data_IF_511025024312
#
_entry.id   IF_511025024312
#
_cell.length_a   1.000
_cell.length_b   1.000
_cell.length_c   1.000
_cell.angle_alpha   90.00
_cell.angle_beta   90.00
_cell.angle_gamma   90.00
#
_symmetry.space_group_name_H-M   'P 1'
#
loop_
_entity.id
_entity.type
_entity.pdbx_description
1 polymer ?
#
# COMPACT_ATOMS: atom_id res chain seq x y z
N UNK A 1 -55.95 0.10 -4.72
CA UNK A 1 -57.09 -0.92 -5.77
C UNK A 1 -57.44 -1.59 -4.52
N UNK A 2 -59.11 -1.53 -4.91
CA UNK A 2 -59.56 -2.62 -3.85
C UNK A 2 -59.23 -3.99 -4.03
N UNK A 3 -58.99 -4.85 -3.36
CA UNK A 3 -57.84 -6.03 -3.44
C UNK A 3 -59.17 -7.55 -3.53
N UNK A 4 -60.47 -7.21 -3.33
CA UNK A 4 -61.81 -8.01 -3.54
C UNK A 4 -62.62 -6.97 -4.10
N UNK A 5 -63.49 -8.43 -4.79
CA UNK A 5 -65.01 -7.40 -4.78
C UNK A 5 -65.74 -8.40 -4.06
N UNK A 6 -66.72 -6.92 -3.82
CA UNK A 6 -67.84 -7.86 -2.63
C UNK A 6 -67.63 -6.59 -1.10
N UNK A 7 -68.40 -7.72 -0.20
CA UNK A 7 -68.53 -7.14 0.97
C UNK A 7 -67.82 -8.69 1.75
N UNK A 8 -67.23 -9.35 1.17
CA UNK A 8 -66.93 -10.68 1.78
C UNK A 8 -65.44 -10.90 2.32
N UNK A 9 -64.78 -9.63 2.98
CA UNK A 9 -63.46 -9.34 3.24
C UNK A 9 -63.61 -9.44 4.75
N UNK A 10 -62.55 -9.81 5.57
CA UNK A 10 -62.64 -9.43 6.66
C UNK A 10 -61.41 -9.04 7.46
N UNK A 11 -61.89 -7.55 8.64
CA UNK A 11 -60.92 -6.85 8.73
C UNK A 11 -59.86 -7.21 9.36
N UNK A 12 -58.87 -7.27 9.11
CA UNK A 12 -57.44 -7.78 9.71
C UNK A 12 -56.53 -6.80 10.35
N UNK A 13 -57.02 -5.78 10.70
CA UNK A 13 -56.57 -4.54 11.36
C UNK A 13 -56.06 -3.23 10.61
N UNK A 14 -56.28 -2.06 10.73
CA UNK A 14 -55.28 -1.31 10.15
C UNK A 14 -56.04 -1.03 9.24
N UNK A 15 -57.25 -1.12 8.85
CA UNK A 15 -58.29 -0.67 7.62
C UNK A 15 -57.66 -1.57 6.53
N UNK A 16 -56.91 -2.72 6.40
CA UNK A 16 -56.55 -3.85 5.53
C UNK A 16 -57.90 -5.03 5.96
N UNK A 17 -58.21 -5.50 4.45
CA UNK A 17 -59.14 -6.25 3.90
C UNK A 17 -58.45 -7.36 4.26
N UNK A 18 -58.28 -8.83 4.58
CA UNK A 18 -57.96 -10.26 4.37
C UNK A 18 -58.88 -11.35 4.00
N UNK A 19 -58.74 -11.98 3.32
CA UNK A 19 -59.44 -13.60 2.79
C UNK A 19 -59.93 -14.35 4.13
N UNK A 20 -61.15 -14.68 3.48
CA UNK A 20 -61.34 -15.57 4.34
C UNK A 20 -62.30 -16.82 3.74
N UNK A 21 -61.79 -18.18 4.37
CA UNK A 21 -62.49 -19.45 4.07
C UNK A 21 -64.21 -19.41 3.82
N UNK A 22 -65.28 -19.59 2.77
CA UNK A 22 -66.49 -20.14 2.57
C UNK A 22 -66.32 -21.18 4.11
N UNK A 23 -68.00 -20.37 4.73
CA UNK A 23 -68.14 -21.50 5.87
C UNK A 23 -69.41 -21.54 5.39
N UNK A 24 -69.98 -22.69 5.05
CA UNK A 24 -71.55 -22.46 4.61
C UNK A 24 -72.41 -22.71 5.66
N UNK A 25 -72.03 -23.70 6.88
CA UNK A 25 -72.24 -23.69 8.14
C UNK A 25 -72.98 -22.54 9.03
N UNK A 26 -72.18 -21.53 8.83
CA UNK A 26 -72.37 -20.26 9.21
C UNK A 26 -73.16 -19.27 8.68
N UNK A 27 -73.41 -19.67 7.51
CA UNK A 27 -73.90 -18.45 6.51
C UNK A 27 -72.80 -17.53 5.46
N UNK A 28 -71.24 -17.75 6.19
CA UNK A 28 -70.22 -16.77 5.55
C UNK A 28 -69.66 -17.43 3.81
N UNK A 29 -70.37 -16.03 3.45
CA UNK A 29 -69.62 -16.79 1.94
C UNK A 29 -67.85 -16.21 1.96
N UNK A 30 -66.95 -16.86 1.27
CA UNK A 30 -65.60 -16.88 1.14
C UNK A 30 -64.85 -15.54 0.12
N UNK A 31 -63.78 -15.15 0.55
CA UNK A 31 -63.75 -14.02 -0.38
C UNK A 31 -63.42 -14.36 -1.73
N UNK A 32 -63.70 -13.49 -2.77
CA UNK A 32 -63.86 -13.09 -3.95
C UNK A 32 -62.44 -12.83 -4.24
N UNK A 33 -61.36 -13.66 -4.98
CA UNK A 33 -60.34 -13.03 -5.87
C UNK A 33 -60.22 -12.37 -7.20
N UNK A 34 -60.31 -11.49 -7.42
CA UNK A 34 -60.42 -10.97 -8.94
C UNK A 34 -59.30 -11.32 -9.53
N UNK A 35 -58.86 -11.88 -10.77
CA UNK A 35 -58.07 -12.15 -11.70
C UNK A 35 -57.06 -10.60 -11.82
N UNK A 36 -57.62 -9.45 -11.33
CA UNK A 36 -56.67 -8.59 -11.30
C UNK A 36 -56.02 -8.60 -10.71
N UNK A 37 -56.40 -8.63 -9.44
CA UNK A 37 -55.40 -9.28 -8.19
C UNK A 37 -54.24 -10.16 -8.48
N UNK A 38 -54.65 -11.09 -8.84
CA UNK A 38 -53.81 -12.27 -9.34
C UNK A 38 -52.68 -12.14 -10.34
N UNK A 39 -53.39 -11.20 -11.42
CA UNK A 39 -52.37 -10.51 -12.14
C UNK A 39 -51.55 -9.74 -11.79
N UNK A 40 -52.00 -8.90 -10.78
CA UNK A 40 -50.95 -7.92 -10.28
C UNK A 40 -49.83 -8.39 -9.52
N UNK A 41 -50.32 -9.38 -8.75
CA UNK A 41 -49.04 -10.41 -7.54
C UNK A 41 -47.74 -10.70 -8.78
N UNK A 42 -48.65 -11.77 -9.64
CA UNK A 42 -47.74 -12.38 -10.90
C UNK A 42 -46.43 -11.15 -10.98
N UNK A 43 -47.29 -9.75 -12.24
CA UNK A 43 -46.27 -9.08 -12.30
C UNK A 43 -45.54 -8.70 -11.59
N UNK A 44 -45.64 -8.45 -10.34
CA UNK A 44 -44.59 -7.58 -8.96
C UNK A 44 -43.46 -8.80 -9.38
N UNK A 45 -43.49 -10.11 -9.18
CA UNK A 45 -42.67 -10.66 -8.98
C UNK A 45 -42.07 -11.28 -10.12
N UNK A 46 -42.84 -11.31 -11.43
CA UNK A 46 -42.04 -11.25 -12.45
C UNK A 46 -41.25 -10.33 -12.59
N UNK A 47 -41.59 -8.82 -13.07
CA UNK A 47 -40.82 -7.85 -12.58
C UNK A 47 -39.27 -7.97 -11.82
N UNK A 48 -39.17 -8.42 -10.68
CA UNK A 48 -38.26 -8.73 -9.96
C UNK A 48 -36.93 -9.66 -10.47
N UNK A 49 -37.58 -10.89 -10.87
CA UNK A 49 -37.41 -11.87 -11.47
C UNK A 49 -36.44 -11.72 -12.93
N UNK A 50 -36.98 -10.53 -13.67
CA UNK A 50 -36.39 -10.16 -15.03
C UNK A 50 -35.59 -9.03 -14.40
N UNK A 51 -35.05 -8.53 -13.60
CA UNK A 51 -34.27 -7.23 -13.21
C UNK A 51 -32.97 -7.60 -13.58
N UNK A 52 -32.46 -8.68 -12.95
CA UNK A 52 -30.70 -8.89 -14.15
C UNK A 52 -30.75 -9.01 -15.50
N UNK A 53 -32.03 -8.56 -16.13
CA UNK A 53 -31.94 -9.29 -17.48
C UNK A 53 -32.48 -10.44 -18.12
N UNK A 54 -32.30 -11.53 -17.43
CA UNK A 54 -32.89 -12.47 -17.50
C UNK A 54 -34.55 -12.52 -18.45
N UNK A 55 -34.99 -13.55 -19.02
CA UNK A 55 -36.00 -13.42 -19.77
C UNK A 55 -37.29 -14.58 -18.76
N UNK A 56 -38.45 -14.73 -18.95
CA UNK A 56 -39.27 -15.19 -17.80
C UNK A 56 -39.46 -16.50 -18.25
N UNK A 57 -39.38 -17.29 -17.94
CA UNK A 57 -39.63 -18.63 -18.53
C UNK A 57 -40.59 -19.69 -17.84
N UNK A 58 -41.70 -20.44 -18.30
CA UNK A 58 -42.60 -21.52 -17.69
C UNK A 58 -42.04 -22.58 -17.40
N UNK A 59 -42.39 -22.50 -16.09
CA UNK A 59 -41.63 -23.91 -15.62
C UNK A 59 -40.87 -23.65 -14.78
N UNK A 60 -39.90 -22.98 -14.43
CA UNK A 60 -38.72 -22.51 -13.78
C UNK A 60 -39.72 -21.69 -12.54
N UNK A 61 -38.94 -22.35 -11.10
CA UNK A 61 -39.73 -21.88 -10.02
C UNK A 61 -38.64 -20.91 -9.32
N UNK A 62 -37.82 -21.20 -9.71
CA UNK A 62 -36.51 -20.46 -9.03
C UNK A 62 -35.83 -18.83 -9.35
N UNK A 63 -36.73 -18.41 -10.01
CA UNK A 63 -36.65 -16.96 -11.73
C UNK A 63 -36.46 -15.73 -10.26
N UNK A 64 -37.72 -15.56 -9.21
CA UNK A 64 -37.31 -14.96 -8.23
C UNK A 64 -36.49 -14.63 -7.61
N UNK A 65 -35.87 -15.78 -6.91
CA UNK A 65 -34.63 -16.08 -6.23
C UNK A 65 -33.21 -16.02 -6.76
N UNK A 66 -33.36 -15.97 -8.24
CA UNK A 66 -32.33 -15.76 -9.00
C UNK A 66 -32.14 -14.04 -9.47
N UNK A 67 -33.23 -13.58 -8.89
CA UNK A 67 -33.89 -12.01 -9.05
C UNK A 67 -33.10 -11.25 -8.31
N UNK A 68 -33.34 -11.63 -7.35
CA UNK A 68 -32.92 -11.10 -5.67
C UNK A 68 -31.55 -11.24 -5.38
N UNK A 69 -31.00 -12.80 -5.76
CA UNK A 69 -29.38 -12.68 -5.83
C UNK A 69 -28.56 -12.35 -6.40
N UNK A 70 -29.32 -11.44 -7.46
CA UNK A 70 -28.63 -10.91 -8.77
C UNK A 70 -27.97 -9.44 -8.14
N UNK A 71 -28.79 -8.85 -6.81
CA UNK A 71 -29.00 -7.65 -6.18
C UNK A 71 -29.00 -6.06 -6.91
N UNK A 72 -29.62 -6.39 -8.35
CA UNK A 72 -29.96 -5.29 -8.87
C UNK A 72 -31.16 -4.60 -8.47
N UNK A 73 -32.19 -4.86 -7.10
CA UNK A 73 -32.63 -3.85 -6.65
C UNK A 73 -31.82 -2.79 -6.02
N UNK A 74 -30.24 -3.39 -5.70
CA UNK A 74 -29.92 -1.96 -4.84
C UNK A 74 -28.41 -1.95 -5.56
N UNK A 75 -28.27 -2.18 -6.70
CA UNK A 75 -27.33 -2.01 -7.99
C UNK A 75 -27.47 -0.55 -9.03
N UNK A 76 -26.86 0.30 -8.62
CA UNK A 76 -26.70 1.27 -10.12
C UNK A 76 -25.59 0.85 -11.13
N UNK A 77 -25.80 0.64 -12.07
CA UNK A 77 -24.99 0.15 -13.18
C UNK A 77 -24.16 1.08 -13.46
N UNK A 78 -24.27 2.42 -12.92
CA UNK A 78 -23.07 3.64 -13.27
C UNK A 78 -23.24 4.59 -12.39
N UNK A 79 -22.45 5.14 -11.77
CA UNK A 79 -22.78 6.67 -11.12
C UNK A 79 -22.74 7.35 -12.53
N UNK A 80 -23.57 8.54 -12.40
CA UNK A 80 -23.64 9.65 -13.20
C UNK A 80 -22.64 10.47 -12.29
N UNK A 81 -22.39 11.92 -12.75
CA UNK A 81 -22.06 13.09 -12.17
C UNK A 81 -20.96 13.48 -12.52
N UNK A 82 -19.70 13.80 -11.45
CA UNK A 82 -18.73 14.22 -11.32
C UNK A 82 -17.96 13.12 -10.50
N UNK A 83 -16.57 13.70 -10.23
CA UNK A 83 -15.75 12.86 -9.34
C UNK A 83 -15.96 13.63 -7.76
N UNK A 84 -16.56 14.75 -6.95
CA UNK A 84 -17.27 15.10 -5.99
C UNK A 84 -18.64 14.95 -6.07
N UNK A 85 -19.23 14.33 -7.16
CA UNK A 85 -20.85 14.43 -7.00
C UNK A 85 -21.41 13.24 -7.94
N UNK A 86 -21.24 12.25 -6.84
CA UNK A 86 -21.69 10.77 -7.93
C UNK A 86 -23.29 10.74 -7.79
N UNK A 87 -24.00 10.44 -8.72
CA UNK A 87 -25.39 10.04 -8.74
C UNK A 87 -25.93 9.02 -8.88
N UNK A 88 -26.87 8.00 -8.31
CA UNK A 88 -27.05 6.70 -8.43
C UNK A 88 -28.17 6.47 -8.18
N UNK A 89 -28.66 5.62 -9.76
CA UNK A 89 -30.19 5.57 -9.82
C UNK A 89 -30.45 4.01 -10.03
N UNK A 90 -31.58 4.02 -9.07
CA UNK A 90 -31.33 2.20 -8.73
C UNK A 90 -33.32 1.99 -9.17
N UNK A 91 -33.71 0.61 -9.25
CA UNK A 91 -34.74 0.54 -9.81
C UNK A 91 -35.32 -0.86 -8.38
N UNK A 92 -36.64 -0.40 -7.85
CA UNK A 92 -37.49 1.07 -8.15
C UNK A 92 -36.73 1.93 -7.44
N UNK A 93 -37.30 3.54 -7.77
CA UNK A 93 -36.17 4.15 -7.36
C UNK A 93 -36.53 5.01 -5.93
N UNK A 94 -35.65 4.99 -5.38
CA UNK A 94 -35.81 5.17 -4.08
C UNK A 94 -36.45 6.67 -3.32
N UNK A 95 -37.93 7.11 -2.72
CA UNK A 95 -38.23 8.14 -2.82
C UNK A 95 -38.49 8.41 -1.16
N UNK A 96 -37.50 7.98 -0.49
CA UNK A 96 -36.99 8.06 0.78
C UNK A 96 -35.95 7.47 1.32
N UNK A 97 -35.32 8.53 2.58
CA UNK A 97 -34.05 7.49 3.44
C UNK A 97 -34.54 6.20 3.77
N UNK A 98 -34.06 5.51 3.94
CA UNK A 98 -34.10 3.73 4.78
C UNK A 98 -32.89 4.28 5.58
N UNK A 99 -31.98 4.30 6.86
CA UNK A 99 -30.86 4.06 7.50
C UNK A 99 -30.78 2.60 7.71
N UNK A 100 -29.71 2.18 7.44
CA UNK A 100 -29.16 0.57 6.93
C UNK A 100 -29.56 0.15 5.60
N UNK A 101 -29.96 0.83 4.14
CA UNK A 101 -30.30 0.51 3.31
C UNK A 101 -28.79 0.00 2.57
N UNK A 102 -28.45 -0.79 1.91
CA UNK A 102 -27.01 -1.24 1.47
C UNK A 102 -27.03 -1.06 -0.10
N UNK A 103 -26.60 0.31 -0.70
CA UNK A 103 -26.55 0.70 -2.04
C UNK A 103 -25.21 -0.13 -3.09
N UNK A 104 -24.85 -0.52 -4.01
CA UNK A 104 -23.88 -1.24 -4.67
C UNK A 104 -23.70 -0.21 -5.67
N UNK A 105 -22.88 0.67 -5.97
CA UNK A 105 -22.60 1.62 -7.24
C UNK A 105 -21.40 1.46 -7.64
N UNK A 106 -21.32 1.25 -9.25
CA UNK A 106 -20.07 1.51 -9.71
C UNK A 106 -20.30 2.56 -10.55
N UNK A 107 -18.73 2.86 -9.52
CA UNK A 107 -18.25 4.03 -9.85
C UNK A 107 -17.86 4.73 -11.48
N UNK A 108 -18.43 5.69 -12.25
CA UNK A 108 -17.32 5.85 -13.46
C UNK A 108 -16.00 6.69 -13.49
N UNK A 109 -16.44 7.46 -12.09
CA UNK A 109 -15.29 8.44 -11.93
C UNK A 109 -14.08 8.35 -10.78
N UNK A 110 -12.91 8.44 -10.99
CA UNK A 110 -12.29 8.26 -9.43
C UNK A 110 -12.63 9.20 -8.84
N UNK A 111 -12.14 9.23 -7.01
CA UNK A 111 -12.92 10.27 -6.54
C UNK A 111 -12.05 11.97 -6.53
N UNK A 112 -12.42 13.05 -6.25
CA UNK A 112 -12.19 14.23 -6.70
C UNK A 112 -11.18 14.44 -5.06
N UNK A 113 -10.56 15.59 -4.59
CA UNK A 113 -9.83 15.42 -3.86
C UNK A 113 -10.81 16.89 -2.70
N UNK A 114 -11.14 16.60 -1.46
CA UNK A 114 -11.87 17.42 -0.43
C UNK A 114 -13.36 17.11 0.03
N UNK A 115 -13.86 15.16 -0.19
CA UNK A 115 -14.89 15.25 0.02
C UNK A 115 -15.88 14.92 -1.46
N UNK A 116 -16.89 14.20 -0.90
CA UNK A 116 -17.66 13.26 -2.33
C UNK A 116 -19.38 13.64 -1.32
N UNK A 117 -20.57 14.29 -2.64
CA UNK A 117 -21.71 13.69 -2.26
C UNK A 117 -21.78 12.93 -3.31
N UNK A 118 -23.12 12.25 -2.90
CA UNK A 118 -24.09 10.82 -3.54
C UNK A 118 -25.54 11.62 -3.59
N UNK A 119 -26.26 11.70 -4.73
CA UNK A 119 -27.47 11.63 -4.77
C UNK A 119 -28.13 10.27 -5.18
N UNK A 120 -29.03 9.72 -4.65
CA UNK A 120 -29.89 8.03 -5.16
C UNK A 120 -31.01 8.64 -5.43
N UNK A 121 -31.56 8.48 -6.74
CA UNK A 121 -32.75 8.51 -7.28
C UNK A 121 -33.27 10.49 -7.08
N UNK A 122 -34.22 10.24 -6.57
CA UNK A 122 -35.04 11.41 -6.43
C UNK A 122 -34.77 12.16 -5.12
N UNK A 123 -34.08 11.85 -4.19
CA UNK A 123 -33.46 12.15 -2.98
C UNK A 123 -33.00 13.38 -3.04
N UNK A 124 -32.62 14.18 -1.91
CA UNK A 124 -31.11 15.34 -1.67
C UNK A 124 -30.06 14.43 -1.83
N UNK A 125 -29.14 14.90 -2.52
CA UNK A 125 -27.52 14.79 -2.19
C UNK A 125 -27.18 15.02 -0.97
N UNK A 126 -26.60 14.01 -0.46
CA UNK A 126 -25.91 13.88 0.96
C UNK A 126 -24.58 13.67 0.97
N UNK A 127 -23.60 13.78 1.90
CA UNK A 127 -22.16 13.50 1.97
C UNK A 127 -22.36 12.23 1.93
N UNK A 128 -20.98 11.94 1.21
CA UNK A 128 -20.46 10.55 0.82
C UNK A 128 -19.57 10.38 2.00
N UNK A 129 -19.15 9.62 2.77
CA UNK A 129 -18.18 9.34 3.65
C UNK A 129 -17.13 8.40 3.84
N UNK A 130 -16.12 8.09 4.25
CA UNK A 130 -14.92 6.70 5.11
C UNK A 130 -15.91 6.25 5.70
N UNK A 131 -15.70 4.78 6.25
CA UNK A 131 -15.90 4.58 7.23
C UNK A 131 -15.79 5.28 8.59
N UNK A 132 -16.12 5.41 9.56
CA UNK A 132 -16.33 6.30 10.29
C UNK A 132 -16.34 8.10 10.40
N UNK A 133 -16.80 8.12 8.91
CA UNK A 133 -17.21 10.00 8.79
C UNK A 133 -16.00 10.66 8.56
N UNK A 134 -14.97 10.19 8.05
CA UNK A 134 -13.82 10.58 7.26
C UNK A 134 -14.34 11.17 5.98
N UNK A 135 -13.76 12.73 5.29
CA UNK A 135 -14.33 12.79 4.09
C UNK A 135 -13.52 11.81 3.09
N UNK A 136 -14.01 11.62 1.60
CA UNK A 136 -13.40 10.72 0.99
C UNK A 136 -12.08 11.73 0.10
N UNK A 137 -11.30 10.91 0.06
CA UNK A 137 -10.00 11.19 -0.22
C UNK A 137 -9.79 10.15 -1.96
N UNK A 138 -8.41 11.53 -2.44
CA UNK A 138 -8.25 10.82 -3.61
C UNK A 138 -7.52 9.65 -3.22
N UNK A 139 -7.63 8.55 -4.11
CA UNK A 139 -7.49 7.20 -4.08
C UNK A 139 -8.28 5.92 -3.86
N UNK A 140 -9.26 6.70 -2.98
CA UNK A 140 -10.31 5.67 -2.29
C UNK A 140 -10.80 4.67 -2.79
N UNK A 141 -10.98 4.96 -4.12
CA UNK A 141 -11.12 4.18 -5.32
C UNK A 141 -10.76 4.81 -6.87
N UNK A 142 -10.83 3.35 -7.58
CA UNK A 142 -10.60 3.75 -9.17
C UNK A 142 -12.09 3.88 -10.18
N UNK A 143 -11.54 4.61 -10.98
CA UNK A 143 -12.93 4.43 -11.69
C UNK A 143 -13.19 3.34 -12.74
N UNK A 144 -14.00 2.60 -12.70
CA UNK A 144 -15.09 1.65 -12.79
C UNK A 144 -15.01 0.57 -12.08
N UNK A 145 -14.50 1.26 -10.92
CA UNK A 145 -14.77 0.34 -9.45
C UNK A 145 -16.16 0.26 -8.92
N UNK A 146 -16.62 -0.17 -8.30
CA UNK A 146 -17.93 -0.90 -7.65
C UNK A 146 -17.90 -0.58 -6.33
N UNK A 147 -18.88 0.78 -5.54
CA UNK A 147 -18.54 0.56 -4.21
C UNK A 147 -19.99 -0.06 -3.69
N UNK A 148 -19.25 -0.39 -2.31
CA UNK A 148 -20.29 -1.09 -1.71
C UNK A 148 -20.42 0.00 -0.46
N UNK A 149 -21.88 0.42 -0.45
CA UNK A 149 -22.01 2.20 0.42
C UNK A 149 -23.49 1.21 1.53
N UNK A 150 -23.15 2.31 2.37
CA UNK A 150 -24.82 2.29 3.29
C UNK A 150 -25.10 3.43 3.71
N UNK A 151 -26.40 3.38 3.83
CA UNK A 151 -27.19 4.63 4.10
C UNK A 151 -27.24 4.64 5.75
N UNK A 152 -26.56 5.46 6.44
CA UNK A 152 -26.65 5.86 8.21
C UNK A 152 -27.89 6.56 8.61
N UNK A 153 -28.82 7.12 7.40
CA UNK A 153 -30.01 8.39 7.86
C UNK A 153 -29.73 9.92 7.76
N UNK A 154 -28.37 10.14 8.17
CA UNK A 154 -27.46 11.59 8.28
C UNK A 154 -26.62 11.58 7.02
N UNK A 155 -25.83 10.70 6.62
CA UNK A 155 -25.10 10.59 5.74
C UNK A 155 -24.79 9.41 4.68
N UNK A 156 -24.24 9.25 3.84
CA UNK A 156 -23.94 7.46 3.26
C UNK A 156 -22.42 7.69 3.21
N UNK A 157 -21.77 6.02 4.01
CA UNK A 157 -20.86 5.74 4.04
C UNK A 157 -20.61 4.58 3.07
N UNK A 158 -18.98 4.70 2.92
CA UNK A 158 -18.53 3.67 2.18
C UNK A 158 -18.29 2.46 3.31
N UNK A 159 -18.64 1.20 2.98
CA UNK A 159 -18.67 0.09 3.92
C UNK A 159 -17.53 -0.64 3.71
N UNK A 160 -16.78 -0.80 2.75
CA UNK A 160 -15.21 -1.39 2.52
C UNK A 160 -14.56 -0.06 1.69
N UNK A 161 -13.55 0.21 1.99
CA UNK A 161 -12.70 0.97 1.29
C UNK A 161 -11.71 0.08 0.51
N UNK A 162 -11.83 0.42 -0.92
CA UNK A 162 -10.59 -0.49 -1.62
C UNK A 162 -9.22 -0.52 -1.23
N UNK A 163 -9.23 -1.26 -0.45
CA UNK A 163 -7.65 -1.63 0.34
C UNK A 163 -6.40 -1.70 -0.50
N UNK A 164 -6.02 -0.62 -0.97
CA UNK A 164 -4.87 -0.84 -1.72
C UNK A 164 -3.83 -0.96 -0.85
N UNK A 165 -4.49 -1.75 0.12
CA UNK A 165 -3.11 -1.63 1.49
C UNK A 165 -2.16 -2.99 1.44
N UNK A 166 -1.69 -3.34 0.16
CA UNK A 166 0.03 -4.13 0.00
C UNK A 166 0.25 -3.21 -0.98
N UNK A 167 1.54 -2.49 -1.07
CA UNK A 167 2.43 -2.06 -1.80
C UNK A 167 2.61 -3.10 -2.68
N UNK A 168 1.66 -3.14 -4.14
CA UNK A 168 1.29 -4.07 -5.14
C UNK A 168 2.68 -3.76 -6.06
N UNK A 169 3.50 -2.49 -6.33
CA UNK A 169 4.56 -1.85 -6.78
C UNK A 169 5.61 -1.76 -5.79
N UNK A 170 6.75 -1.77 -6.76
CA UNK A 170 8.41 -1.68 -6.15
C UNK A 170 9.38 -0.93 -7.30
N UNK A 171 10.30 -0.55 -6.73
CA UNK A 171 11.67 0.11 -7.38
C UNK A 171 12.27 -0.04 -6.67
N UNK A 172 13.69 -0.38 -7.43
CA UNK A 172 14.72 -0.37 -6.45
C UNK A 172 16.49 0.22 -7.03
N UNK A 173 16.78 1.32 -6.21
CA UNK A 173 17.65 1.79 -7.07
C UNK A 173 19.25 1.42 -5.52
N UNK A 174 20.10 0.97 -6.61
CA UNK A 174 21.07 0.48 -6.40
C UNK A 174 22.44 0.75 -6.79
N UNK A 175 22.16 1.51 -8.21
CA UNK A 175 23.89 1.89 -8.18
C UNK A 175 23.76 3.62 -8.28
N UNK A 176 25.00 4.16 -7.44
CA UNK A 176 25.63 5.66 -7.02
C UNK A 176 24.65 6.35 -8.08
N UNK A 177 24.20 7.30 -7.37
CA UNK A 177 23.21 8.76 -8.53
C UNK A 177 22.00 9.15 -7.83
N UNK A 178 21.30 10.86 -8.33
CA UNK A 178 20.21 11.07 -8.41
C UNK A 178 19.83 10.46 -9.03
N UNK A 179 18.44 10.09 -9.03
CA UNK A 179 17.27 9.47 -9.87
C UNK A 179 16.03 10.25 -9.69
N UNK A 180 14.78 10.64 -10.52
CA UNK A 180 13.47 11.53 -10.30
C UNK A 180 12.88 9.92 -10.03
N UNK A 181 11.82 9.89 -9.46
CA UNK A 181 10.74 8.91 -9.25
C UNK A 181 9.11 9.94 -9.08
N UNK A 182 8.30 9.68 -9.64
CA UNK A 182 7.19 10.53 -9.58
C UNK A 182 6.43 9.39 -9.62
N UNK A 183 5.29 9.83 -8.06
CA UNK A 183 4.28 9.04 -7.24
C UNK A 183 3.20 8.77 -8.31
N UNK A 184 3.25 7.70 -8.87
CA UNK A 184 2.28 7.24 -9.51
C UNK A 184 0.51 7.32 -9.23
N UNK A 185 -0.45 7.75 -10.23
CA UNK A 185 -1.68 7.67 -9.60
C UNK A 185 -2.41 7.05 -8.34
N UNK A 186 -3.37 7.52 -7.56
CA UNK A 186 -3.54 7.02 -6.72
C UNK A 186 -2.68 6.80 -5.47
N UNK A 187 -1.06 6.61 -5.74
CA UNK A 187 -0.05 6.08 -4.42
C UNK A 187 -0.45 8.01 -3.59
N UNK A 188 -0.96 7.65 -2.46
CA UNK A 188 -0.31 8.35 -1.32
C UNK A 188 0.06 8.22 -0.03
N UNK A 189 1.26 7.05 -0.16
CA UNK A 189 1.57 6.63 0.56
C UNK A 189 2.52 6.06 -0.09
N UNK A 190 3.89 5.92 0.62
CA UNK A 190 5.14 4.93 0.07
C UNK A 190 6.29 4.74 1.50
N UNK A 191 6.23 2.96 0.97
CA UNK A 191 7.47 2.84 2.33
C UNK A 191 8.54 3.00 1.58
N UNK A 192 9.34 3.96 2.26
CA UNK A 192 11.41 4.11 1.52
C UNK A 192 12.02 2.67 2.91
N UNK A 193 13.13 2.08 1.92
CA UNK A 193 13.94 1.33 2.79
C UNK A 193 15.22 1.65 2.09
N UNK A 194 15.82 2.65 3.12
CA UNK A 194 17.25 3.55 2.66
C UNK A 194 18.22 2.57 3.17
N UNK A 195 19.65 2.67 3.06
CA UNK A 195 20.64 2.32 2.90
C UNK A 195 21.93 3.08 2.90
N UNK A 196 22.78 3.52 3.46
CA UNK A 196 23.56 4.55 3.18
C UNK A 196 24.91 3.74 2.43
N UNK A 197 26.00 4.47 1.96
CA UNK A 197 27.16 3.49 0.77
C UNK A 197 28.07 3.30 2.24
N UNK A 198 28.73 2.16 1.67
CA UNK A 198 29.88 1.96 2.79
C UNK A 198 30.84 2.48 2.38
N UNK A 199 31.84 2.56 3.76
CA UNK A 199 33.35 3.64 3.70
C UNK A 199 34.33 2.02 2.80
N UNK A 200 35.27 3.19 2.47
CA UNK A 200 36.68 2.28 1.94
C UNK A 200 37.42 1.82 2.88
N UNK A 201 37.90 1.02 2.80
CA UNK A 201 39.31 0.23 4.21
C UNK A 201 40.07 1.03 4.16
N UNK A 202 41.04 1.00 4.75
CA UNK A 202 42.58 1.56 4.71
C UNK A 202 43.36 0.38 4.33
N UNK A 203 44.60 1.61 3.12
CA UNK A 203 46.15 0.60 2.97
C UNK A 203 47.18 0.06 4.04
N UNK A 204 47.65 -0.84 3.68
CA UNK A 204 48.40 -1.45 4.92
C UNK A 204 49.73 -0.90 3.83
N UNK A 205 51.24 -0.52 4.99
CA UNK A 205 52.31 -0.56 4.21
C UNK A 205 53.02 -1.93 4.46
N UNK A 206 54.12 -2.47 4.53
CA UNK A 206 55.06 -3.49 4.39
C UNK A 206 54.69 -4.39 5.86
N UNK A 207 54.69 -3.43 6.92
CA UNK A 207 54.05 -4.46 8.49
C UNK A 207 53.18 -3.88 9.12
N UNK A 208 52.24 -2.90 8.56
CA UNK A 208 50.97 -2.39 8.41
C UNK A 208 49.80 -3.53 8.93
N UNK A 209 48.61 -3.33 9.81
CA UNK A 209 47.69 -4.24 9.88
C UNK A 209 46.47 -2.63 9.85
N UNK A 210 46.18 -1.97 8.51
CA UNK A 210 45.26 -1.30 8.60
C UNK A 210 43.89 -1.74 9.03
N UNK A 211 42.76 -0.93 9.17
CA UNK A 211 41.39 -1.45 9.41
C UNK A 211 40.26 -1.41 8.17
N UNK A 212 39.21 -1.94 7.88
CA UNK A 212 38.09 -1.87 7.21
C UNK A 212 37.15 -0.76 7.18
N UNK A 213 36.75 -0.17 6.61
CA UNK A 213 35.63 0.78 5.99
C UNK A 213 34.42 0.47 7.17
N UNK A 214 33.97 1.92 7.56
CA UNK A 214 32.35 1.00 8.55
C UNK A 214 30.89 0.89 7.36
N UNK A 215 30.22 0.14 7.41
CA UNK A 215 29.13 0.24 6.88
C UNK A 215 27.93 0.79 6.93
N UNK A 216 27.23 1.29 6.04
CA UNK A 216 25.93 2.70 5.53
C UNK A 216 25.26 2.01 6.79
N UNK A 217 24.90 3.31 7.04
CA UNK A 217 23.39 3.26 8.58
C UNK A 217 22.37 2.24 7.47
N UNK A 218 21.09 2.13 8.10
CA UNK A 218 19.78 1.71 7.55
C UNK A 218 18.49 2.58 8.50
N UNK A 219 17.66 2.94 7.38
CA UNK A 219 16.77 3.35 7.92
C UNK A 219 15.20 2.67 7.07
N UNK A 220 13.63 2.67 7.94
CA UNK A 220 13.10 2.38 6.64
C UNK A 220 11.68 3.31 7.89
N UNK A 221 10.54 3.99 6.82
CA UNK A 221 9.78 5.11 7.03
C UNK A 221 8.44 4.88 5.93
N UNK A 222 7.04 5.21 6.48
CA UNK A 222 6.01 5.59 5.97
C UNK A 222 5.93 6.60 5.29
N UNK A 223 5.94 7.08 4.35
CA UNK A 223 5.64 8.51 4.07
C UNK A 223 4.79 9.36 3.01
N UNK A 224 3.83 10.30 3.62
CA UNK A 224 2.36 10.88 2.71
C UNK A 224 3.37 11.08 1.31
N UNK A 225 3.04 11.07 0.14
CA UNK A 225 3.23 11.15 -1.18
C UNK A 225 2.02 11.94 -2.07
N UNK A 226 1.85 12.94 -2.52
CA UNK A 226 0.91 13.00 -3.56
C UNK A 226 1.03 12.68 -4.88
N UNK A 227 0.22 12.43 -5.72
CA UNK A 227 0.00 11.37 -6.65
C UNK A 227 0.50 12.29 -8.02
N UNK A 228 1.24 12.11 -8.80
CA UNK A 228 2.13 13.31 -10.06
C UNK A 228 2.89 14.10 -9.19
N UNK A 229 3.35 14.13 -7.90
CA UNK A 229 4.79 14.44 -8.20
C UNK A 229 5.80 14.11 -7.70
N UNK A 230 6.75 14.88 -8.09
CA UNK A 230 8.45 14.21 -8.02
C UNK A 230 9.04 14.54 -6.76
N UNK A 231 9.82 13.25 -6.70
CA UNK A 231 10.70 13.13 -5.21
C UNK A 231 11.95 12.64 -6.02
N UNK A 232 13.08 13.25 -5.38
CA UNK A 232 14.36 12.85 -5.74
C UNK A 232 15.23 11.83 -4.97
N UNK A 233 15.25 11.02 -5.82
CA UNK A 233 16.33 9.45 -4.62
C UNK A 233 17.77 9.85 -5.33
N UNK A 234 18.70 9.45 -3.87
CA UNK A 234 19.57 9.66 -3.75
C UNK A 234 20.32 8.51 -3.25
N UNK A 235 21.12 7.58 -4.12
CA UNK A 235 21.91 6.72 -3.59
C UNK A 235 23.41 7.38 -3.53
N UNK A 236 23.95 6.88 -2.09
CA UNK A 236 25.24 7.32 -1.95
C UNK A 236 26.36 6.88 -2.49
N UNK A 237 27.52 6.85 -3.12
CA UNK A 237 28.38 6.18 -3.63
C UNK A 237 29.45 5.56 -2.37
N UNK A 238 30.09 4.54 -2.94
CA UNK A 238 31.04 3.82 -1.95
C UNK A 238 32.10 4.73 -1.89
N UNK A 239 33.16 4.26 -0.67
CA UNK A 239 33.89 4.90 -0.40
C UNK A 239 35.42 4.23 -1.11
N UNK A 240 36.03 5.53 -1.56
CA UNK A 240 37.40 4.43 -2.29
C UNK A 240 38.46 4.07 -1.28
N UNK A 241 38.86 2.96 -1.32
CA UNK A 241 39.90 2.46 -0.35
C UNK A 241 41.08 3.23 -0.51
N UNK A 242 41.69 3.09 0.84
CA UNK A 242 42.94 4.21 0.82
C UNK A 242 44.29 3.80 -0.51
N UNK A 243 44.87 4.61 -0.39
CA UNK A 243 46.11 3.98 -1.10
C UNK A 243 47.21 4.01 -0.39
N UNK A 244 48.52 3.28 -0.74
CA UNK A 244 50.02 3.56 -0.47
C UNK A 244 50.32 4.13 0.85
N UNK A 245 49.35 3.54 2.27
CA UNK A 245 49.34 3.30 3.68
C UNK A 245 48.30 4.80 4.04
N UNK A 246 47.60 5.07 3.06
CA UNK A 246 46.64 6.05 3.51
C UNK A 246 44.99 5.84 3.92
N UNK A 247 44.31 6.36 4.41
CA UNK A 247 42.77 6.39 4.98
C UNK A 247 42.24 5.67 3.30
N UNK A 248 41.13 5.25 3.60
CA UNK A 248 39.70 5.30 2.88
C UNK A 248 39.22 6.64 2.45
N UNK A 249 38.52 6.55 2.14
CA UNK A 249 37.25 7.89 2.39
C UNK A 249 35.86 7.13 2.43
N UNK A 250 34.97 7.92 2.98
CA UNK A 250 33.71 7.99 4.19
C UNK A 250 32.64 7.60 2.55
N UNK A 251 32.15 6.69 3.02
CA UNK A 251 30.71 6.60 1.78
C UNK A 251 29.86 7.87 1.49
N UNK A 252 28.88 7.52 0.95
CA UNK A 252 27.84 9.02 0.45
C UNK A 252 26.68 8.24 1.27
N UNK A 253 26.04 9.49 0.99
CA UNK A 253 24.48 9.50 1.97
C UNK A 253 23.67 9.23 1.21
N UNK A 254 22.27 8.04 1.59
CA UNK A 254 21.32 7.70 0.36
C UNK A 254 20.25 8.70 1.49
N UNK A 255 19.46 8.88 0.23
CA UNK A 255 18.05 9.63 1.20
C UNK A 255 16.54 8.96 -0.24
N UNK A 256 15.72 9.49 0.36
CA UNK A 256 14.22 9.50 -0.15
C UNK A 256 13.84 10.90 -0.04
N UNK A 257 13.98 11.68 -0.59
CA UNK A 257 14.28 13.64 -0.56
C UNK A 257 14.81 13.78 0.75
N UNK A 258 13.86 14.56 1.13
CA UNK A 258 14.04 15.28 2.12
C UNK A 258 13.00 14.14 3.73
N UNK A 259 12.81 12.82 3.38
CA UNK A 259 11.60 12.37 4.35
C UNK A 259 12.57 11.49 5.02
N UNK A 260 13.60 10.78 4.76
CA UNK A 260 14.53 9.60 5.50
C UNK A 260 15.82 10.48 4.57
N UNK A 261 17.25 10.14 5.49
CA UNK A 261 18.26 10.16 4.80
C UNK A 261 19.02 8.51 6.00
N UNK A 262 20.39 8.16 5.24
CA UNK A 262 20.93 7.24 6.03
C UNK A 262 22.21 7.51 5.62
N UNK A 263 23.36 7.78 6.41
CA UNK A 263 24.72 8.67 6.39
C UNK A 263 25.37 7.15 5.58
N UNK A 264 26.41 7.24 5.02
CA UNK A 264 26.91 6.59 4.65
C UNK A 264 28.26 5.92 5.87
N UNK A 265 28.95 4.79 5.78
CA UNK A 265 29.84 4.54 6.32
C UNK A 265 31.61 5.71 6.41
N UNK A 266 31.85 5.35 8.04
CA UNK A 266 33.42 6.24 7.89
C UNK A 266 34.57 5.44 7.23
N UNK A 267 35.38 5.77 6.43
CA UNK A 267 36.32 5.13 6.11
C UNK A 267 37.18 4.54 6.95
N UNK A 268 38.23 3.69 6.72
CA UNK A 268 38.94 2.68 7.20
C UNK A 268 40.47 3.32 7.24
N UNK A 269 41.50 3.22 8.38
CA UNK A 269 42.07 3.93 8.63
C UNK A 269 43.37 3.19 8.52
N UNK A 270 44.55 3.92 7.25
CA UNK A 270 45.40 3.27 6.77
C UNK A 270 46.77 4.05 7.60
N UNK A 271 47.89 2.79 7.48
CA UNK A 271 49.09 2.77 8.59
C UNK A 271 50.30 2.30 7.74
N UNK A 272 51.38 2.58 7.96
CA UNK A 272 52.35 2.38 7.32
C UNK A 272 53.48 1.28 7.54
N UNK A 273 53.21 1.05 9.49
CA UNK A 273 53.66 0.28 10.09
C UNK A 273 52.77 -0.04 11.41
N UNK A 274 53.12 -1.50 11.87
CA UNK A 274 52.69 -1.18 13.24
C UNK A 274 50.79 -1.90 13.16
N UNK A 275 49.98 -1.34 14.26
CA UNK A 275 48.82 -1.82 14.63
C UNK A 275 47.71 -0.83 14.66
N UNK A 276 46.99 -0.72 13.80
CA UNK A 276 45.53 0.51 13.71
C UNK A 276 44.66 0.03 14.64
N UNK A 277 44.87 0.62 15.74
CA UNK A 277 43.94 0.35 16.73
C UNK A 277 42.14 0.83 16.96
N UNK A 278 42.61 2.24 15.68
CA UNK A 278 41.23 2.78 15.17
C UNK A 278 40.21 2.12 14.33
N UNK A 279 38.84 1.99 14.69
CA UNK A 279 37.83 1.19 13.78
C UNK A 279 36.71 2.20 13.10
N UNK A 280 36.59 2.02 11.26
CA UNK A 280 35.78 2.80 11.17
C UNK A 280 34.36 2.85 11.47
N UNK A 281 33.46 4.01 12.51
CA UNK A 281 32.47 4.23 12.57
C UNK A 281 31.47 3.71 11.50
N UNK A 282 30.40 2.86 11.57
CA UNK A 282 29.39 2.49 10.83
C UNK A 282 28.56 3.94 10.83
N UNK A 283 27.49 4.31 9.71
CA UNK A 283 26.56 5.14 9.36
C UNK A 283 25.28 5.07 10.04
N UNK A 284 24.56 6.42 10.05
CA UNK A 284 23.24 6.48 10.77
C UNK A 284 22.41 6.69 9.88
N UNK A 285 21.18 6.36 10.75
CA UNK A 285 19.66 6.98 9.67
C UNK A 285 19.07 7.83 10.67
N UNK A 286 18.14 8.60 9.72
CA UNK A 286 16.99 9.62 10.85
C UNK A 286 15.43 9.79 10.19
N UNK A 287 14.78 10.03 10.94
CA UNK A 287 12.95 10.10 10.41
C UNK A 287 12.71 9.00 9.86
N UNK A 288 13.41 7.58 10.13
CA UNK A 288 12.52 6.27 9.81
C UNK A 288 11.46 5.95 10.94
N UNK A 289 10.88 5.05 11.13
CA UNK A 289 10.39 4.48 11.94
C UNK A 289 11.20 3.37 13.01
N UNK A 290 11.80 2.85 11.86
CA UNK A 290 13.08 2.18 12.23
C UNK A 290 14.23 2.72 11.88
N UNK A 291 14.96 2.84 12.55
CA UNK A 291 17.02 3.45 12.45
C UNK A 291 17.97 2.40 12.98
N UNK A 292 18.53 2.22 12.05
CA UNK A 292 20.00 1.33 12.60
C UNK A 292 21.15 1.99 12.17
N UNK A 293 22.34 1.68 13.29
CA UNK A 293 23.63 2.27 12.65
C UNK A 293 23.83 0.86 12.06
N UNK A 294 24.60 1.20 11.38
CA UNK A 294 25.54 0.69 10.00
C UNK A 294 27.08 0.12 11.39
N UNK A 295 27.34 -1.66 10.67
CA UNK A 295 28.29 -1.90 11.65
C UNK A 295 29.47 -1.09 11.87
N UNK A 296 30.79 -1.39 12.62
CA UNK A 296 31.91 -0.56 12.53
C UNK A 296 32.69 -1.57 11.73
N UNK A 297 33.73 -1.25 10.73
CA UNK A 297 34.76 -1.56 9.68
C UNK A 297 36.07 -2.44 11.28
N UNK A 298 36.56 -3.55 11.01
CA UNK A 298 37.16 -4.31 11.97
C UNK A 298 38.44 -3.64 11.67
N UNK A 299 39.24 -3.74 12.76
CA UNK A 299 40.76 -3.59 13.25
C UNK A 299 41.44 -4.86 12.11
N UNK A 300 42.57 -4.56 12.03
CA UNK A 300 43.69 -5.38 11.62
C UNK A 300 43.65 -6.96 12.63
N UNK A 301 43.74 -7.94 12.18
CA UNK A 301 44.37 -9.26 13.28
C UNK A 301 45.60 -9.36 12.87
N UNK A 302 46.25 -10.18 13.89
CA UNK A 302 47.82 -10.90 13.51
C UNK A 302 47.43 -11.65 12.86
N UNK A 303 48.52 -12.04 12.06
CA UNK A 303 48.27 -13.28 10.86
C UNK A 303 49.87 -14.03 10.72
N UNK A 304 50.60 -14.61 11.67
CA UNK A 304 51.88 -15.26 11.57
C UNK A 304 53.04 -14.00 11.43
N UNK A 305 53.97 -14.24 10.96
CA UNK A 305 54.84 -12.51 11.15
C UNK A 305 54.21 -11.19 10.19
N UNK A 306 52.94 -11.39 10.05
CA UNK A 306 51.89 -9.88 9.37
C UNK A 306 50.85 -9.64 9.82
N UNK A 307 50.07 -9.14 9.28
CA UNK A 307 48.83 -8.56 9.44
C UNK A 307 47.87 -9.03 8.39
N UNK A 308 46.97 -9.43 8.66
CA UNK A 308 45.22 -9.57 8.21
C UNK A 308 44.43 -8.31 8.21
N UNK A 309 44.29 -7.55 7.08
CA UNK A 309 43.26 -6.24 7.07
C UNK A 309 41.95 -6.71 7.38
N UNK A 310 41.56 -5.60 8.48
CA UNK A 310 40.69 -5.34 8.97
C UNK A 310 39.11 -5.93 7.83
N UNK A 311 38.11 -6.47 8.28
CA UNK A 311 36.75 -6.73 7.82
C UNK A 311 36.53 -5.30 7.71
N UNK A 312 35.27 -5.46 6.30
CA UNK A 312 34.93 -4.30 5.87
C UNK A 312 33.13 -4.75 6.42
N UNK A 313 32.20 -3.35 7.65
CA UNK A 313 31.72 -2.96 8.26
C UNK A 313 30.13 -3.25 7.34
N UNK A 314 29.02 -4.42 7.96
CA UNK A 314 28.21 -4.28 7.41
C UNK A 314 26.71 -3.46 7.37
N UNK A 315 25.90 -3.14 6.39
CA UNK A 315 24.98 -2.70 6.50
C UNK A 315 23.53 -2.99 6.81
N UNK A 316 22.77 -2.71 7.72
CA UNK A 316 22.02 -3.74 8.24
C UNK A 316 20.59 -3.81 7.30
N UNK A 317 20.24 -5.26 7.12
CA UNK A 317 18.75 -5.52 6.28
C UNK A 317 19.06 -5.37 4.92
N UNK A 318 20.46 -5.17 4.48
CA UNK A 318 20.98 -4.92 3.21
C UNK A 318 21.81 -5.95 2.85
N UNK A 319 22.96 -6.18 3.73
CA UNK A 319 24.27 -6.62 3.16
C UNK A 319 25.12 -7.62 4.02
N UNK A 320 25.65 -8.06 4.05
CA UNK A 320 27.07 -8.70 4.87
C UNK A 320 28.47 -7.90 5.26
N UNK A 321 28.88 -8.40 5.77
CA UNK A 321 30.50 -7.87 5.65
C UNK A 321 31.66 -8.07 4.70
N UNK A 322 32.68 -7.29 4.35
CA UNK A 322 33.54 -7.54 3.89
C UNK A 322 34.56 -8.62 4.61
N UNK A 323 34.75 -9.55 3.81
CA UNK A 323 36.00 -10.31 4.47
C UNK A 323 37.15 -9.59 5.14
N UNK A 324 37.92 -10.63 6.57
CA UNK A 324 39.49 -10.14 6.55
C UNK A 324 39.91 -10.73 5.39
N UNK A 325 41.29 -9.46 5.13
CA UNK A 325 41.69 -9.74 3.69
C UNK A 325 43.40 -10.61 4.24
N UNK A 326 43.90 -11.65 3.91
CA UNK A 326 45.18 -11.57 4.23
C UNK A 326 46.22 -11.29 3.04
N UNK A 327 45.66 -10.80 2.25
CA UNK A 327 46.14 -9.73 0.60
C UNK A 327 45.34 -9.11 0.32
N UNK A 328 45.00 -8.90 -0.90
CA UNK A 328 44.50 -7.63 -1.58
C UNK A 328 43.29 -7.25 -0.82
N UNK A 329 42.67 -6.12 -0.88
CA UNK A 329 41.56 -5.88 -0.36
C UNK A 329 40.09 -6.65 -0.92
N UNK A 330 39.66 -6.96 0.06
CA UNK A 330 38.10 -6.94 -0.39
C UNK A 330 37.03 -5.97 -0.96
N UNK A 331 36.53 -5.85 -2.31
CA UNK A 331 35.26 -4.65 -2.33
C UNK A 331 34.59 -5.15 -0.93
N UNK A 332 33.36 -3.62 -1.03
CA UNK A 332 31.85 -4.54 -0.15
C UNK A 332 31.49 -5.52 -1.12
N UNK A 333 30.78 -6.85 0.00
CA UNK A 333 30.52 -7.29 -0.43
C UNK A 333 28.79 -7.40 -0.58
N UNK A 334 28.08 -6.18 -0.58
CA UNK A 334 26.72 -5.83 -1.22
C UNK A 334 26.28 -4.29 -1.12
N UNK A 335 25.02 -3.78 -1.19
CA UNK A 335 24.81 -2.73 -0.71
C UNK A 335 24.92 -1.45 0.95
N UNK A 336 25.74 -0.74 0.99
CA UNK A 336 26.08 0.26 2.13
C UNK A 336 27.00 -0.68 2.65
N UNK A 337 27.46 -2.08 2.24
CA UNK A 337 28.85 -2.53 2.98
C UNK A 337 29.98 -1.84 2.57
N UNK A 338 31.00 -1.72 3.80
CA UNK A 338 32.22 -1.09 3.77
C UNK A 338 33.27 -2.40 2.98
N UNK A 339 33.95 -1.09 2.21
CA UNK A 339 35.37 -2.31 1.56
C UNK A 339 36.21 -2.70 3.05
N UNK A 340 37.18 -4.13 2.81
CA UNK A 340 38.11 -4.13 3.85
C UNK A 340 39.42 -3.27 3.67
N UNK A 341 40.07 -3.97 5.04
CA UNK A 341 41.71 -3.09 4.27
C UNK A 341 42.31 -4.19 3.60
N UNK A 342 43.74 -3.50 3.35
CA UNK A 342 44.55 -4.63 2.75
C UNK A 342 45.42 -5.45 3.54
N UNK A 343 45.25 -6.51 3.80
CA UNK A 343 46.69 -7.49 4.29
C UNK A 343 47.96 -7.37 4.18
N UNK A 344 49.00 -6.75 4.67
CA UNK A 344 50.54 -7.18 4.26
C UNK A 344 51.31 -8.14 4.87
N UNK A 345 50.37 -9.31 5.05
CA UNK A 345 50.98 -10.64 5.37
C UNK A 345 52.22 -11.06 4.98
N UNK A 346 52.62 -11.09 4.00
CA UNK A 346 53.58 -11.32 3.21
C UNK A 346 54.67 -10.59 3.01
N UNK A 347 54.60 -8.92 3.45
CA UNK A 347 55.43 -7.67 3.59
C UNK A 347 55.54 -7.22 2.15
N UNK A 348 54.13 -6.98 2.00
CA UNK A 348 53.72 -6.33 0.56
C UNK A 348 52.97 -5.68 0.88
N UNK A 349 53.00 -4.11 0.41
CA UNK A 349 51.94 -2.95 0.67
C UNK A 349 50.75 -3.03 -0.34
N UNK A 350 49.95 -3.09 0.02
CA UNK A 350 48.40 -2.79 -0.40
C UNK A 350 47.16 -2.11 0.10
N UNK A 351 46.49 -1.71 -0.77
CA UNK A 351 45.13 -0.82 -1.24
C UNK A 351 44.37 -1.18 -0.60
N UNK A 352 43.77 -0.52 -0.11
CA UNK A 352 42.08 -1.09 0.54
C UNK A 352 40.93 -0.85 -0.25
N UNK A 353 40.25 -1.81 0.38
CA UNK A 353 39.07 -2.09 -0.82
C UNK A 353 37.90 -1.30 -0.73
N UNK A 354 37.10 -0.99 -1.67
CA UNK A 354 36.18 0.53 -1.87
C UNK A 354 34.76 -0.30 -1.27
N UNK A 355 34.48 0.62 -0.46
CA UNK A 355 32.82 0.17 -0.05
C UNK A 355 32.17 0.52 -1.23
N UNK A 356 31.02 -0.35 -0.96
CA UNK A 356 29.75 -0.43 -2.12
C UNK A 356 29.04 0.53 -2.00
N UNK A 357 28.29 1.17 -3.01
CA UNK A 357 27.20 1.95 -2.97
C UNK A 357 25.99 1.20 -2.00
N UNK A 358 25.16 2.62 -1.55
CA UNK A 358 24.57 2.49 -0.95
C UNK A 358 22.78 1.91 -1.75
N UNK A 359 21.72 1.79 -1.03
CA UNK A 359 20.25 1.68 -1.61
C UNK A 359 19.69 2.25 -1.48
N UNK A 360 18.54 2.61 -2.08
CA UNK A 360 17.14 2.82 -1.75
C UNK A 360 15.64 1.77 -2.53
N UNK A 361 15.22 1.90 -2.07
CA UNK A 361 13.95 0.41 -2.11
C UNK A 361 12.68 1.33 -2.09
N UNK A 362 11.32 1.82 -2.60
CA UNK A 362 10.03 1.75 -2.95
C UNK A 362 9.34 1.25 -2.88
N UNK A 363 8.20 0.91 -1.85
CA UNK A 363 7.26 0.36 -2.16
C UNK A 363 5.96 0.96 -1.99
N UNK A 364 4.82 0.63 -2.96
CA UNK A 364 3.37 1.82 -2.75
C UNK A 364 2.48 0.89 -3.72
#
# INVERSE_FOLDING_TARGET
MDRVNGLDWIDIGGGRRGFRDRNDTAGFPGTEITAAWLNAVQEELATIASLNGAALAAGDFAQVAVGIQSGALNYAAGAGGTATDLTAALYPPVLARKPGMKLRVLATYAPGAGGCSLKVDGLAADELTRPGGAPIQLGDWAAGQCLDIIDLGTRYELTTLGFTGLPSNGVAYIAAGSYPWTAPEGCTRVKASVGGAGGGGGACGIDGGASGGGGGGYGEGIYPVAPGNLYTITVGAGGLGGTLAGNGTNGGTSSFSTRISCTGGRFGYGISSGYQASNAAGGTSTDGFLNLQGARGSNALPAGPGWAGGAGGSCPRLAGTAPYSLGPAWVGGGPGCGGSAGGCFDGVARDGGNGAAGAVFLEW
#
